data_IF_710925937676
#
_entry.id   IF_710925937676
#
_cell.length_a   1.000
_cell.length_b   1.000
_cell.length_c   1.000
_cell.angle_alpha   90.00
_cell.angle_beta   90.00
_cell.angle_gamma   90.00
#
_symmetry.space_group_name_H-M   'P 1'
#
loop_
_entity.id
_entity.type
_entity.pdbx_description
1 polymer ?
#
# COMPACT_ATOMS: atom_id res chain seq x y z
N UNK A 1 -11.59 22.50 1.12
CA UNK A 1 -10.68 21.50 1.97
C UNK A 1 -11.08 19.94 1.47
N UNK A 2 -9.86 19.15 1.74
CA UNK A 2 -10.28 17.97 1.27
C UNK A 2 -10.93 16.92 2.01
N UNK A 3 -11.53 15.65 1.93
CA UNK A 3 -12.38 15.31 2.69
C UNK A 3 -12.54 13.99 2.08
N UNK A 4 -13.45 13.14 2.45
CA UNK A 4 -13.43 11.53 2.41
C UNK A 4 -13.72 11.39 0.87
N UNK A 5 -14.95 11.68 0.16
CA UNK A 5 -16.17 12.40 -0.77
C UNK A 5 -15.60 12.76 -1.76
N UNK A 6 -14.05 13.30 -1.42
CA UNK A 6 -13.22 14.53 -2.96
C UNK A 6 -12.60 13.28 -3.99
N UNK A 7 -13.42 13.53 -5.09
CA UNK A 7 -13.42 13.10 -6.26
C UNK A 7 -11.65 13.09 -6.76
N UNK A 8 -11.37 12.12 -7.43
CA UNK A 8 -9.86 11.80 -8.46
C UNK A 8 -9.71 12.74 -8.89
N UNK A 9 -10.75 13.45 -9.86
CA UNK A 9 -10.98 14.77 -10.54
C UNK A 9 -10.24 15.83 -9.71
N UNK A 10 -11.11 16.31 -8.47
CA UNK A 10 -11.04 17.33 -7.80
C UNK A 10 -9.70 17.08 -7.61
N UNK A 11 -9.04 15.67 -6.90
CA UNK A 11 -7.48 15.84 -6.29
C UNK A 11 -6.52 15.79 -7.37
N UNK A 12 -7.24 15.73 -8.65
CA UNK A 12 -6.11 16.27 -9.53
C UNK A 12 -6.00 17.62 -10.01
N UNK A 13 -7.02 18.18 -10.28
CA UNK A 13 -7.09 20.20 -10.16
C UNK A 13 -6.51 20.82 -8.92
N UNK A 14 -6.12 19.92 -7.63
CA UNK A 14 -5.81 20.21 -7.08
C UNK A 14 -4.27 20.20 -7.12
N UNK A 15 -3.48 19.31 -7.86
CA UNK A 15 -2.55 18.80 -7.53
C UNK A 15 -1.95 18.08 -6.81
N UNK A 16 -2.90 16.94 -6.33
CA UNK A 16 -2.39 15.75 -5.78
C UNK A 16 -1.93 14.70 -6.16
N UNK A 17 -2.92 14.84 -7.10
CA UNK A 17 -2.35 13.55 -7.89
C UNK A 17 -2.11 13.75 -9.76
N UNK A 18 -1.00 13.15 -10.00
CA UNK A 18 -0.71 13.42 -11.67
C UNK A 18 -1.70 13.06 -12.44
N UNK A 19 -1.72 13.14 -13.43
CA UNK A 19 -2.49 12.72 -14.58
C UNK A 19 -2.88 11.11 -14.64
N UNK A 20 -1.42 11.18 -14.68
CA UNK A 20 -1.08 9.41 -14.27
C UNK A 20 -2.07 8.73 -13.75
N UNK A 21 -1.31 8.90 -12.41
CA UNK A 21 -2.12 8.46 -11.26
C UNK A 21 -3.36 8.70 -11.08
N UNK A 22 -4.21 10.01 -11.54
CA UNK A 22 -5.91 9.74 -11.52
C UNK A 22 -6.19 8.78 -12.87
N UNK A 23 -5.50 8.71 -13.91
CA UNK A 23 -6.21 7.56 -14.96
C UNK A 23 -6.05 6.24 -14.08
N UNK A 24 -4.85 5.86 -13.59
CA UNK A 24 -4.53 4.49 -12.93
C UNK A 24 -5.65 4.23 -11.98
N UNK A 25 -6.48 5.44 -11.22
CA UNK A 25 -6.97 5.48 -10.16
C UNK A 25 -8.38 4.66 -11.00
N UNK A 26 -8.65 5.97 -11.70
CA UNK A 26 -9.85 5.59 -12.56
C UNK A 26 -10.32 4.58 -13.00
N UNK A 27 -9.22 4.01 -13.61
CA UNK A 27 -8.73 2.33 -14.41
C UNK A 27 -8.87 1.46 -13.13
N UNK A 28 -8.82 1.91 -12.36
CA UNK A 28 -8.93 0.50 -10.98
C UNK A 28 -10.39 1.34 -9.92
N UNK A 29 -11.27 1.54 -10.64
CA UNK A 29 -11.92 1.46 -10.21
C UNK A 29 -12.36 2.83 -9.04
N UNK A 30 -11.17 3.24 -8.43
CA UNK A 30 -10.98 4.33 -7.32
C UNK A 30 -11.58 5.53 -7.88
N UNK A 31 -13.14 5.76 -6.95
CA UNK A 31 -13.47 7.46 -7.38
C UNK A 31 -13.41 8.50 -6.70
N UNK A 32 -13.04 8.05 -5.37
CA UNK A 32 -12.81 9.07 -4.23
C UNK A 32 -11.86 8.92 -3.61
N UNK A 33 -11.36 9.74 -2.43
CA UNK A 33 -10.21 10.02 -1.30
C UNK A 33 -10.00 8.48 -0.81
N UNK A 34 -11.77 8.22 -0.11
CA UNK A 34 -11.66 7.34 0.77
C UNK A 34 -10.86 5.66 0.21
N UNK A 35 -12.28 5.64 -1.79
CA UNK A 35 -11.31 4.59 -1.85
C UNK A 35 -10.00 4.14 -2.17
N UNK A 36 -9.32 5.55 -2.43
CA UNK A 36 -7.78 5.41 -1.98
C UNK A 36 -7.62 5.61 -0.69
N UNK A 37 -7.98 5.58 0.41
CA UNK A 37 -7.39 5.38 1.80
C UNK A 37 -7.54 3.69 2.01
N UNK A 38 -8.30 2.96 1.30
CA UNK A 38 -9.21 1.56 1.55
C UNK A 38 -8.24 0.97 0.71
N UNK A 39 -7.30 1.04 -0.41
CA UNK A 39 -6.79 0.35 -1.45
C UNK A 39 -6.02 -0.70 -1.11
N UNK A 40 -6.40 -1.63 -1.28
CA UNK A 40 -5.21 -2.69 -1.57
C UNK A 40 -4.38 -2.61 -2.51
N UNK A 41 -2.92 -2.26 -2.02
CA UNK A 41 -1.53 -2.03 -2.91
C UNK A 41 -1.45 -3.35 -3.56
N UNK A 42 -1.25 -4.37 -3.45
CA UNK A 42 -1.70 -5.75 -4.02
C UNK A 42 -1.84 -5.78 -5.07
N UNK A 43 -2.95 -5.67 -5.01
CA UNK A 43 -4.47 -5.53 -6.31
C UNK A 43 -3.94 -4.28 -7.26
N UNK A 44 -3.49 -2.98 -6.47
CA UNK A 44 -3.82 -1.72 -7.52
C UNK A 44 -2.44 -2.13 -7.95
N UNK A 45 -1.55 -2.61 -7.72
CA UNK A 45 -0.40 -3.09 -8.56
C UNK A 45 -0.35 -3.36 -10.16
N UNK A 46 -1.66 -4.62 -9.48
CA UNK A 46 -1.88 -5.28 -11.40
C UNK A 46 -2.59 -4.37 -12.65
N UNK A 47 -2.97 -2.79 -11.96
CA UNK A 47 -3.56 -1.73 -12.63
C UNK A 47 -2.88 -1.55 -14.01
N UNK A 48 -3.57 -1.66 -15.11
CA UNK A 48 -2.28 -1.38 -16.21
C UNK A 48 -1.83 -0.03 -16.36
N UNK A 49 -0.84 -0.16 -16.55
CA UNK A 49 -0.11 1.07 -16.59
C UNK A 49 -0.05 1.86 -14.98
N UNK A 50 -0.19 1.24 -13.79
CA UNK A 50 0.33 1.39 -12.63
C UNK A 50 1.48 1.29 -12.39
N UNK A 51 2.64 2.41 -12.27
CA UNK A 51 4.04 2.24 -12.46
C UNK A 51 4.57 2.33 -10.61
N UNK A 52 5.63 2.46 -10.44
CA UNK A 52 6.97 2.66 -9.09
C UNK A 52 6.31 4.09 -8.42
N UNK A 53 6.00 5.19 -9.71
CA UNK A 53 5.75 6.39 -9.58
C UNK A 53 4.31 6.65 -9.08
N UNK A 54 3.29 6.22 -9.90
CA UNK A 54 2.38 5.99 -9.26
C UNK A 54 2.02 5.42 -7.96
N UNK A 55 2.13 4.82 -7.39
CA UNK A 55 2.74 3.76 -6.05
C UNK A 55 2.94 4.73 -5.03
N UNK A 56 3.83 5.08 -5.17
CA UNK A 56 4.66 6.42 -4.37
C UNK A 56 3.52 7.53 -4.49
N UNK A 57 2.87 7.81 -5.28
CA UNK A 57 2.00 9.13 -5.32
C UNK A 57 0.87 9.02 -4.41
N UNK A 58 0.91 7.67 -4.64
CA UNK A 58 -1.08 6.95 -3.56
C UNK A 58 -0.17 6.65 -2.21
N UNK A 59 0.74 6.11 -1.95
CA UNK A 59 1.09 6.37 -0.95
C UNK A 59 1.12 7.66 0.33
N UNK A 60 1.83 8.47 -0.40
CA UNK A 60 1.96 9.68 -0.01
C UNK A 60 0.85 10.54 0.48
N UNK A 61 -0.54 10.19 -0.37
CA UNK A 61 -1.84 10.61 -0.05
C UNK A 61 -2.70 10.08 0.82
N UNK A 62 -2.35 8.40 1.22
CA UNK A 62 -2.64 8.01 2.18
C UNK A 62 -2.02 8.24 3.42
N UNK A 63 -0.39 8.47 3.31
CA UNK A 63 -0.05 8.62 4.62
C UNK A 63 -0.81 10.11 4.95
N UNK A 64 -0.62 11.14 4.40
CA UNK A 64 -1.11 12.52 4.17
C UNK A 64 -2.72 12.60 5.05
N UNK A 65 -3.35 11.44 4.83
CA UNK A 65 -4.82 12.19 4.93
C UNK A 65 -5.08 10.70 5.97
N UNK A 66 -4.10 9.87 6.24
CA UNK A 66 -4.41 8.52 7.36
C UNK A 66 -5.11 9.18 8.51
N UNK A 67 -5.14 10.75 9.15
CA UNK A 67 -6.19 10.81 9.87
C UNK A 67 -7.28 11.27 9.77
N UNK A 68 -7.79 11.35 8.43
CA UNK A 68 -9.08 11.31 8.31
C UNK A 68 -10.12 9.96 8.43
N UNK A 69 -9.32 9.06 8.68
CA UNK A 69 -9.38 7.69 8.55
C UNK A 69 -9.77 7.14 10.19
N UNK A 70 -9.18 7.76 10.94
CA UNK A 70 -9.08 7.80 12.38
C UNK A 70 -10.23 8.28 13.21
N UNK A 71 -11.24 8.63 12.36
CA UNK A 71 -12.30 9.30 12.69
C UNK A 71 -13.74 8.41 12.37
N UNK A 72 -13.55 7.51 11.58
CA UNK A 72 -14.98 6.56 11.02
C UNK A 72 -14.33 5.27 11.13
N UNK A 73 -13.01 4.44 12.13
CA UNK A 73 -13.26 2.98 12.79
C UNK A 73 -12.38 2.74 13.91
N UNK A 74 -13.15 2.97 14.83
CA UNK A 74 -13.50 2.48 16.01
C UNK A 74 -13.73 0.77 15.21
N UNK A 75 -12.76 -0.63 15.71
CA UNK A 75 -13.10 -1.62 15.20
C UNK A 75 -12.67 -1.77 13.72
N UNK A 76 -11.71 -2.14 13.18
CA UNK A 76 -11.25 -3.21 12.58
C UNK A 76 -10.51 -3.92 12.80
N UNK A 77 -10.16 -5.29 12.99
CA UNK A 77 -9.66 -6.73 12.99
C UNK A 77 -8.49 -6.03 12.59
N UNK A 78 -7.09 -6.58 12.92
CA UNK A 78 -5.35 -6.75 12.37
C UNK A 78 -5.44 -8.00 11.73
N UNK A 79 -6.03 -8.17 10.86
CA UNK A 79 -5.43 -9.33 10.56
C UNK A 79 -3.99 -8.96 10.09
N UNK A 80 -3.59 -10.22 10.72
CA UNK A 80 -1.78 -10.43 10.59
C UNK A 80 -1.29 -10.08 9.08
N UNK A 81 -0.69 -9.09 8.78
CA UNK A 81 -0.02 -9.02 7.56
C UNK A 81 0.62 -10.40 7.27
N UNK A 82 0.58 -10.50 6.15
CA UNK A 82 1.48 -12.16 4.96
C UNK A 82 2.36 -11.83 5.14
N UNK A 83 3.39 -10.53 5.73
CA UNK A 83 4.71 -10.27 6.04
C UNK A 83 4.91 -11.00 7.36
N UNK A 84 4.34 -10.60 8.42
CA UNK A 84 4.23 -11.22 9.88
C UNK A 84 3.92 -12.70 9.65
N UNK A 85 2.85 -12.89 9.02
CA UNK A 85 2.94 -14.90 9.09
C UNK A 85 4.00 -15.59 8.42
N UNK A 86 4.66 -14.51 7.31
CA UNK A 86 5.80 -15.64 6.46
C UNK A 86 7.04 -14.94 7.33
N UNK A 87 7.57 -14.05 7.78
CA UNK A 87 8.41 -14.06 9.34
C UNK A 87 8.17 -14.92 10.41
N UNK A 88 6.87 -15.14 10.70
CA UNK A 88 6.62 -15.43 11.50
C UNK A 88 6.98 -17.76 11.78
N UNK A 89 6.70 -18.04 10.19
CA UNK A 89 6.77 -19.10 9.40
C UNK A 89 8.31 -19.74 9.33
N UNK A 90 9.08 -18.47 9.14
CA UNK A 90 10.86 -18.23 8.69
C UNK A 90 11.32 -18.62 10.15
N UNK A 91 11.10 -18.04 11.00
CA UNK A 91 11.14 -17.71 12.64
C UNK A 91 11.71 -19.32 12.99
N UNK A 92 10.29 -19.83 13.03
CA UNK A 92 9.92 -21.84 12.98
C UNK A 92 11.02 -22.63 12.31
N UNK A 93 11.78 -21.82 10.97
CA UNK A 93 12.22 -23.69 10.75
C UNK A 93 13.41 -23.60 11.51
N UNK A 94 13.42 -25.18 11.01
CA UNK A 94 14.68 -25.40 11.77
C UNK A 94 15.70 -25.92 11.62
N UNK A 95 16.68 -25.62 12.59
CA UNK A 95 18.20 -25.87 12.62
C UNK A 95 18.69 -25.89 11.74
N UNK A 96 18.42 -27.30 10.89
CA UNK A 96 19.21 -27.88 10.37
C UNK A 96 19.10 -26.83 8.61
N UNK A 97 18.46 -25.97 8.68
CA UNK A 97 18.56 -24.88 7.48
C UNK A 97 19.78 -24.06 7.58
N UNK A 98 20.93 -24.63 6.63
CA UNK A 98 22.30 -23.87 6.24
C UNK A 98 21.70 -22.17 6.84
N UNK A 99 22.78 -21.90 7.75
CA UNK A 99 22.70 -20.64 8.24
C UNK A 99 22.99 -19.70 7.19
N UNK A 100 23.60 -19.93 6.07
CA UNK A 100 23.75 -19.26 4.86
C UNK A 100 22.23 -18.85 4.36
N UNK A 101 20.95 -19.80 3.53
CA UNK A 101 20.25 -19.27 3.39
C UNK A 101 19.17 -19.03 4.25
N UNK A 102 19.30 -19.42 5.66
CA UNK A 102 18.76 -18.58 6.61
C UNK A 102 18.68 -16.83 6.44
N UNK A 103 20.45 -16.36 6.26
CA UNK A 103 20.79 -15.49 6.51
C UNK A 103 20.61 -14.45 4.64
N UNK A 104 20.18 -15.54 3.78
CA UNK A 104 20.45 -15.01 2.67
C UNK A 104 18.58 -14.85 2.63
N UNK A 105 17.43 -15.37 2.97
CA UNK A 105 16.05 -15.29 3.33
C UNK A 105 15.72 -13.67 3.90
N UNK A 106 16.47 -13.83 4.89
CA UNK A 106 16.32 -12.21 5.53
C UNK A 106 16.29 -11.38 4.94
N UNK A 107 18.18 -11.52 4.54
CA UNK A 107 18.25 -10.42 3.38
C UNK A 107 17.23 -10.06 2.69
N UNK A 108 16.76 -11.11 1.85
CA UNK A 108 15.83 -10.95 0.72
C UNK A 108 14.74 -10.16 0.84
N UNK A 109 14.34 -10.79 2.39
CA UNK A 109 13.03 -10.16 3.17
C UNK A 109 13.22 -8.60 3.52
N UNK A 110 14.54 -8.21 4.28
CA UNK A 110 14.51 -6.70 4.14
C UNK A 110 14.92 -6.53 3.23
N UNK A 111 15.16 -6.47 1.88
CA UNK A 111 15.25 -5.94 0.85
C UNK A 111 14.06 -5.42 -0.02
N UNK A 112 13.18 -6.27 0.44
CA UNK A 112 12.10 -6.04 -0.30
C UNK A 112 11.30 -5.23 0.44
N UNK A 113 11.03 -5.32 1.76
CA UNK A 113 11.22 -4.02 2.92
C UNK A 113 11.36 -2.57 2.57
N UNK A 114 12.73 -2.59 1.90
CA UNK A 114 13.80 -0.98 2.19
C UNK A 114 13.19 -0.77 0.84
N UNK A 115 12.65 -1.06 -0.05
CA UNK A 115 12.60 -0.65 -1.35
C UNK A 115 11.27 -0.11 -1.44
N UNK A 116 10.39 0.27 -0.55
CA UNK A 116 9.28 1.41 0.08
C UNK A 116 10.33 2.83 0.20
#
# INVERSE_FOLDING_TARGET
MIALDTSIEEMNRLGLLSVRAMNVCRTGGLKTLENILNVDKIEFLKVRNCGRKTIVEIDTIIEKYSSLKSVAISEEVIEPSECDEAKTKYERLHPSISVNLKSWVLWRFFKYMTKI
#
